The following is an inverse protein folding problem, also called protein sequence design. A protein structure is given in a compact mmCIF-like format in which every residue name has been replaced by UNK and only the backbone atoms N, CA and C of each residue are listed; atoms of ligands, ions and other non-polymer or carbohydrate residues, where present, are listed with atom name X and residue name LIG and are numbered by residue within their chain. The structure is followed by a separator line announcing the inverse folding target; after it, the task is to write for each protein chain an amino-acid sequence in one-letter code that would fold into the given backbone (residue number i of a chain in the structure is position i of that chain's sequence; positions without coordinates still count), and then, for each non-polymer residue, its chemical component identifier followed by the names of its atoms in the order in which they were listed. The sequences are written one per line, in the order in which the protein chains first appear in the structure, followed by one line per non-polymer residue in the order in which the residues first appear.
data_IF_987089731487
#
_entry.id   IF_987089731487
#
_cell.length_a   1.000
_cell.length_b   1.000
_cell.length_c   1.000
_cell.angle_alpha   90.00
_cell.angle_beta   90.00
_cell.angle_gamma   90.00
#
_symmetry.space_group_name_H-M   'P 1'
#
loop_
_entity.id
_entity.type
_entity.pdbx_description
1 polymer ?
#
# COMPACT_ATOMS: atom_id res chain seq x y z
N UNK A 1 22.72 5.62 -44.93
CA UNK A 1 23.05 5.59 -43.15
C UNK A 1 22.74 6.40 -42.36
N UNK A 2 21.57 6.17 -42.06
CA UNK A 2 21.16 5.25 -40.60
C UNK A 2 21.74 5.66 -39.35
N UNK A 3 21.18 6.33 -38.20
CA UNK A 3 20.80 6.42 -37.17
C UNK A 3 20.47 7.89 -36.62
N UNK A 4 19.02 8.17 -35.86
CA UNK A 4 18.55 6.55 -35.09
C UNK A 4 18.81 6.98 -33.45
N UNK A 5 17.66 8.05 -32.97
CA UNK A 5 17.67 8.30 -31.60
C UNK A 5 18.44 8.77 -30.58
N UNK A 6 17.92 9.46 -29.20
CA UNK A 6 16.74 9.80 -28.44
C UNK A 6 16.92 11.03 -28.11
N UNK A 7 15.47 11.32 -27.81
CA UNK A 7 14.94 12.51 -27.11
C UNK A 7 15.09 12.19 -25.57
N UNK A 8 16.01 12.53 -24.84
CA UNK A 8 15.82 12.17 -23.36
C UNK A 8 15.27 12.91 -22.78
N UNK A 9 13.75 12.92 -22.15
CA UNK A 9 13.31 13.64 -21.51
C UNK A 9 13.34 13.51 -20.40
N UNK A 10 14.11 14.67 -19.69
CA UNK A 10 14.32 14.54 -18.11
C UNK A 10 12.73 15.25 -17.18
N UNK A 11 11.92 14.48 -16.81
CA UNK A 11 11.26 14.64 -15.64
C UNK A 11 11.94 14.85 -14.64
N UNK A 12 11.98 15.91 -14.41
CA UNK A 12 12.78 16.34 -13.00
C UNK A 12 11.18 17.04 -12.00
N UNK A 13 10.87 15.70 -11.31
CA UNK A 13 9.65 15.53 -10.54
C UNK A 13 10.53 15.91 -8.98
N UNK A 14 10.09 17.31 -8.71
CA UNK A 14 10.58 17.88 -7.18
C UNK A 14 9.62 17.35 -6.11
N UNK A 15 9.99 16.76 -5.36
CA UNK A 15 8.64 16.37 -4.07
C UNK A 15 9.31 17.06 -3.07
N UNK A 16 8.58 18.14 -2.73
CA UNK A 16 8.64 18.98 -1.37
C UNK A 16 7.71 17.51 -0.21
N UNK A 17 8.70 17.30 0.50
CA UNK A 17 8.13 16.89 2.12
C UNK A 17 8.00 17.74 2.72
N UNK A 18 6.98 17.68 3.25
CA UNK A 18 6.76 19.09 4.66
C UNK A 18 6.56 18.29 5.84
N UNK A 19 7.19 18.61 7.06
CA UNK A 19 7.76 17.83 8.05
C UNK A 19 6.16 17.92 9.38
N UNK A 20 6.87 16.78 9.61
CA UNK A 20 6.28 16.52 11.13
C UNK A 20 7.36 16.13 12.65
N UNK A 21 7.27 17.25 13.47
CA UNK A 21 7.94 16.99 14.97
C UNK A 21 8.42 15.49 15.23
N UNK A 22 9.67 15.06 15.71
CA UNK A 22 9.95 14.52 17.19
C UNK A 22 9.92 13.08 16.54
N UNK A 23 10.54 12.98 15.95
CA UNK A 23 11.27 11.32 16.39
C UNK A 23 13.23 12.11 15.22
N UNK A 24 13.85 10.93 15.59
CA UNK A 24 15.22 11.02 14.76
C UNK A 24 15.42 11.11 12.99
N UNK A 25 14.25 11.25 13.09
CA UNK A 25 14.08 11.08 11.26
C UNK A 25 15.04 11.34 10.69
N UNK A 26 15.91 10.69 10.27
CA UNK A 26 17.16 10.24 9.35
C UNK A 26 16.34 10.40 7.93
N UNK A 27 17.00 11.54 7.01
CA UNK A 27 16.00 11.80 5.67
C UNK A 27 16.49 10.60 4.74
N UNK A 28 15.61 10.01 4.15
CA UNK A 28 15.88 9.19 2.74
C UNK A 28 16.43 9.67 2.17
N UNK A 29 17.84 9.28 1.59
CA UNK A 29 18.80 9.91 0.37
C UNK A 29 18.82 9.04 -0.94
N UNK A 30 18.09 8.20 -0.96
CA UNK A 30 18.17 7.29 -2.07
C UNK A 30 16.58 6.47 -1.99
N UNK A 31 16.22 5.91 -2.93
CA UNK A 31 15.23 4.95 -3.12
C UNK A 31 15.35 4.09 -2.30
N UNK A 32 14.10 3.56 -2.09
CA UNK A 32 14.09 2.29 -0.95
C UNK A 32 14.29 1.01 -2.06
N UNK A 33 15.14 0.19 -1.29
CA UNK A 33 15.33 -1.66 -1.96
C UNK A 33 14.59 -2.06 -1.39
N UNK A 34 13.43 -3.07 -1.97
CA UNK A 34 13.24 -4.22 -2.04
C UNK A 34 13.90 -5.51 -1.36
N UNK A 35 13.96 -5.84 -0.25
CA UNK A 35 14.98 -6.94 0.13
C UNK A 35 14.07 -8.34 0.24
N UNK A 36 14.55 -9.32 -0.92
CA UNK A 36 14.25 -10.60 -0.61
C UNK A 36 15.01 -11.88 0.36
N UNK A 37 13.92 -12.74 0.38
CA UNK A 37 14.41 -13.52 2.41
C UNK A 37 16.21 -13.81 1.87
N UNK A 38 16.94 -13.99 1.08
CA UNK A 38 18.19 -14.27 1.54
C UNK A 38 18.99 -12.85 1.30
N UNK A 39 18.57 -11.50 0.93
CA UNK A 39 19.06 -10.48 1.57
C UNK A 39 18.76 -10.19 3.34
N UNK A 40 17.83 -10.47 3.03
CA UNK A 40 16.85 -10.32 4.82
C UNK A 40 17.60 -10.93 5.57
N UNK A 41 18.11 -12.37 5.64
CA UNK A 41 18.92 -12.97 5.99
C UNK A 41 19.98 -12.55 6.33
N UNK A 42 21.34 -12.07 5.56
CA UNK A 42 22.20 -10.99 5.70
C UNK A 42 21.90 -10.09 6.54
N UNK A 43 21.09 -9.01 6.76
CA UNK A 43 20.51 -8.14 7.21
C UNK A 43 20.82 -8.50 8.80
N UNK A 44 19.73 -9.70 9.01
CA UNK A 44 19.33 -10.49 10.41
C UNK A 44 20.95 -10.57 10.64
N UNK A 45 21.93 -11.02 10.50
CA UNK A 45 23.22 -11.50 10.82
C UNK A 45 23.91 -10.50 11.05
N UNK A 46 23.66 -9.57 10.27
CA UNK A 46 24.83 -7.73 10.66
C UNK A 46 23.62 -6.93 11.68
N UNK A 47 22.37 -7.62 12.13
CA UNK A 47 22.01 -6.44 13.09
C UNK A 47 20.75 -7.88 13.89
N UNK A 48 21.45 -8.00 15.15
CA UNK A 48 20.38 -8.77 15.83
C UNK A 48 19.44 -8.67 16.67
N UNK A 49 19.23 -7.22 16.78
CA UNK A 49 18.29 -6.50 16.97
C UNK A 49 16.58 -6.85 16.34
N UNK A 50 17.40 -6.63 14.74
CA UNK A 50 16.22 -6.96 13.76
C UNK A 50 16.21 -8.44 14.00
N UNK A 51 16.98 -9.44 14.04
CA UNK A 51 17.34 -10.99 13.71
C UNK A 51 15.85 -11.35 15.44
N UNK A 52 16.19 -10.92 16.12
CA UNK A 52 15.42 -11.00 17.60
C UNK A 52 14.18 -10.91 17.55
N UNK A 53 13.92 -9.59 16.68
CA UNK A 53 12.50 -9.17 16.13
C UNK A 53 11.62 -10.00 15.46
N UNK A 54 12.45 -10.39 14.56
CA UNK A 54 11.47 -11.21 13.66
C UNK A 54 11.20 -12.55 14.25
N UNK A 55 12.10 -12.68 15.13
CA UNK A 55 12.35 -14.43 15.96
C UNK A 55 10.64 -14.28 16.44
N UNK A 56 10.81 -13.45 17.05
CA UNK A 56 9.39 -13.19 18.23
C UNK A 56 8.61 -12.67 17.38
N UNK A 57 8.09 -12.34 16.72
CA UNK A 57 6.88 -11.40 15.43
C UNK A 57 6.36 -12.33 14.99
N UNK A 58 7.27 -13.39 13.95
CA UNK A 58 7.20 -14.24 12.72
C UNK A 58 7.65 -13.41 11.74
N UNK A 59 8.18 -13.73 10.18
CA UNK A 59 8.31 -13.09 9.20
C UNK A 59 7.61 -12.12 8.83
N UNK A 60 7.88 -10.67 8.08
CA UNK A 60 7.53 -9.62 7.69
C UNK A 60 6.77 -9.83 6.37
N UNK A 61 5.53 -8.98 5.91
CA UNK A 61 5.07 -9.27 4.80
C UNK A 61 6.20 -8.70 3.54
N UNK A 62 6.62 -7.27 4.13
CA UNK A 62 7.33 -6.63 3.25
C UNK A 62 9.07 -6.33 3.50
N UNK A 63 10.20 -6.05 3.57
CA UNK A 63 10.89 -5.77 3.90
C UNK A 63 12.11 -4.56 2.59
N UNK A 64 12.48 -3.93 3.13
CA UNK A 64 13.44 -2.67 2.26
C UNK A 64 14.33 -1.98 3.07
N UNK A 65 15.24 -2.12 2.45
CA UNK A 65 16.61 -1.25 2.64
C UNK A 65 16.43 0.11 2.23
N UNK A 66 16.52 1.36 2.75
CA UNK A 66 16.29 3.07 2.69
C UNK A 66 17.94 2.97 3.31
N UNK A 67 18.74 4.22 1.69
CA UNK A 67 19.84 4.82 2.29
C UNK A 67 18.86 6.37 3.02
N UNK A 68 19.66 6.64 4.14
CA UNK A 68 19.41 7.69 5.24
C UNK A 68 20.34 8.34 5.50
N UNK A 69 19.96 9.84 5.61
CA UNK A 69 21.42 10.92 6.23
C UNK A 69 21.14 10.96 7.42
N UNK A 70 21.53 9.75 8.32
CA UNK A 70 21.74 9.39 10.44
C UNK A 70 22.89 10.50 10.69
N UNK A 71 23.88 10.57 10.09
CA UNK A 71 25.00 10.77 10.43
C UNK A 71 25.60 10.07 12.09
N UNK A 72 26.97 9.87 11.72
CA UNK A 72 27.98 9.18 13.03
C UNK A 72 26.99 9.42 14.20
N UNK A 73 26.90 8.50 15.03
CA UNK A 73 27.65 7.00 14.75
C UNK A 73 26.26 6.27 14.02
N UNK A 74 25.76 6.49 13.89
CA UNK A 74 24.59 5.46 12.51
C UNK A 74 24.82 5.02 10.93
N UNK A 75 24.41 4.00 10.77
CA UNK A 75 24.32 3.76 9.47
C UNK A 75 24.20 4.72 8.99
N UNK A 76 24.14 4.35 7.54
CA UNK A 76 23.81 5.38 6.34
C UNK A 76 22.79 4.40 5.56
N UNK A 77 21.96 3.13 6.51
CA UNK A 77 21.23 2.51 6.01
C UNK A 77 20.30 2.29 7.28
N UNK A 78 19.18 2.25 6.66
CA UNK A 78 17.64 1.31 7.74
C UNK A 78 17.49 0.39 6.61
N UNK A 79 17.05 -0.81 7.76
CA UNK A 79 16.37 -1.92 7.36
C UNK A 79 14.34 -1.53 7.80
N UNK A 80 13.74 -1.45 6.82
CA UNK A 80 12.26 -1.21 7.32
C UNK A 80 11.76 -2.56 6.88
N UNK A 81 11.26 -2.71 8.05
CA UNK A 81 9.88 -4.05 7.77
C UNK A 81 8.62 -3.59 7.90
N UNK A 82 7.59 -4.41 7.45
CA UNK A 82 6.12 -3.95 6.86
C UNK A 82 5.60 -5.17 7.28
N UNK A 83 4.36 -5.05 8.65
CA UNK A 83 3.40 -5.92 8.79
C UNK A 83 2.09 -5.40 8.33
N UNK A 84 1.34 -5.37 7.28
CA UNK A 84 0.68 -5.24 6.80
C UNK A 84 -0.68 -5.80 7.53
N UNK A 85 -1.00 -6.46 7.98
CA UNK A 85 -2.04 -6.96 8.41
C UNK A 85 -1.75 -6.54 9.71
N UNK A 86 -0.99 -5.88 10.67
CA UNK A 86 -0.70 -5.10 12.16
C UNK A 86 -0.57 -3.41 11.87
N UNK A 87 -1.07 -3.25 10.31
CA UNK A 87 -0.52 -1.81 10.15
C UNK A 87 0.75 -1.49 10.58
N UNK A 88 1.96 -1.84 10.65
CA UNK A 88 2.90 -1.65 11.30
C UNK A 88 4.14 -1.41 10.78
N UNK A 89 4.82 -0.12 10.21
CA UNK A 89 6.25 -0.45 9.95
C UNK A 89 7.47 0.27 11.24
N UNK A 90 7.85 -1.14 11.01
CA UNK A 90 9.34 -0.53 12.01
C UNK A 90 10.70 -0.67 11.15
N UNK A 91 11.39 0.28 11.63
CA UNK A 91 12.95 0.68 10.83
C UNK A 91 14.03 0.26 12.26
N UNK A 92 14.86 -0.27 11.56
CA UNK A 92 15.72 -0.67 12.37
C UNK A 92 17.36 0.20 11.84
N UNK A 93 18.39 0.39 12.92
CA UNK A 93 19.27 0.36 12.33
C UNK A 93 20.41 -0.15 12.65
N UNK A 94 22.10 0.52 12.32
CA UNK A 94 23.11 -0.12 13.15
C UNK A 94 23.71 0.85 13.91
N UNK A 95 24.55 1.15 15.15
CA UNK A 95 25.45 1.96 15.38
C UNK A 95 26.67 1.25 15.32
N UNK A 96 27.81 2.50 14.95
CA UNK A 96 29.16 2.35 15.15
C UNK A 96 29.69 2.75 16.65
N UNK A 97 30.03 1.88 17.01
CA UNK A 97 30.57 1.85 18.59
C UNK A 97 32.22 2.13 18.33
N UNK A 98 33.43 2.88 17.96
CA UNK A 98 34.58 3.17 18.30
C UNK A 98 35.00 1.97 16.85
N UNK A 99 33.90 2.52 15.73
CA UNK A 99 34.17 1.84 14.20
C UNK A 99 33.92 0.64 13.76
N UNK A 100 33.14 -0.12 15.13
CA UNK A 100 32.91 -1.69 14.96
C UNK A 100 31.23 -1.38 14.83
N UNK A 101 30.79 -2.07 14.54
CA UNK A 101 29.46 -1.88 14.06
C UNK A 101 28.83 -2.73 15.46
N UNK A 102 28.10 -2.40 16.12
CA UNK A 102 27.90 -3.08 17.66
C UNK A 102 26.84 -3.37 18.12
N UNK A 103 25.70 -2.28 17.82
CA UNK A 103 24.73 -2.68 18.34
C UNK A 103 23.28 -2.33 17.21
N UNK A 104 22.80 -3.09 16.90
CA UNK A 104 21.51 -3.29 16.25
C UNK A 104 20.43 -2.26 17.15
N UNK A 105 19.44 -1.29 16.70
CA UNK A 105 18.91 -0.41 16.94
C UNK A 105 17.65 -0.23 16.62
N UNK A 106 16.34 -0.73 16.93
CA UNK A 106 15.29 -0.02 16.59
C UNK A 106 14.92 1.48 16.74
N UNK A 107 14.66 1.95 15.72
CA UNK A 107 14.53 3.81 15.59
C UNK A 107 13.17 3.50 15.79
N UNK A 108 12.60 3.23 15.05
CA UNK A 108 10.95 3.85 15.43
C UNK A 108 9.45 2.65 14.65
N UNK A 109 8.53 2.53 15.35
CA UNK A 109 7.36 1.91 15.41
C UNK A 109 6.25 2.37 15.03
N UNK A 110 5.73 2.62 14.31
CA UNK A 110 4.65 3.29 13.65
C UNK A 110 3.74 3.17 12.63
N UNK A 111 2.70 3.48 12.57
CA UNK A 111 1.57 2.94 10.81
C UNK A 111 1.86 3.38 9.97
N UNK A 112 1.53 2.27 8.98
CA UNK A 112 2.20 2.22 7.77
C UNK A 112 1.30 3.81 6.88
N UNK A 113 2.29 4.50 6.57
CA UNK A 113 2.03 5.82 6.02
C UNK A 113 0.86 4.99 4.59
N UNK A 114 -0.22 5.83 4.37
CA UNK A 114 -1.17 5.21 3.37
C UNK A 114 -0.60 5.08 1.63
N UNK A 115 0.14 6.34 1.59
CA UNK A 115 0.79 6.04 0.16
C UNK A 115 2.36 4.56 -0.09
N UNK A 116 2.30 4.46 0.78
CA UNK A 116 3.07 3.31 1.50
C UNK A 116 3.04 2.07 1.16
N UNK A 117 1.43 1.83 2.01
CA UNK A 117 0.84 0.74 1.84
C UNK A 117 0.39 0.44 0.45
N UNK A 118 -0.20 1.77 0.00
CA UNK A 118 -0.85 1.14 -1.59
C UNK A 118 0.47 1.03 -2.46
N UNK A 119 1.87 1.13 -2.61
CA UNK A 119 2.75 1.05 -3.02
C UNK A 119 3.32 -0.72 -2.84
N UNK A 120 3.02 -0.76 -1.81
CA UNK A 120 3.40 -2.29 -0.91
C UNK A 120 2.73 -3.19 -1.95
N UNK A 121 1.17 -2.81 -1.21
CA UNK A 121 0.24 -3.73 -1.99
C UNK A 121 0.39 -3.77 -3.82
N UNK A 122 0.56 -2.73 -4.51
CA UNK A 122 0.84 -2.72 -5.64
C UNK A 122 2.44 -3.84 -6.09
N UNK A 123 3.13 -3.79 -5.64
CA UNK A 123 4.49 -4.84 -5.32
C UNK A 123 3.92 -6.03 -5.58
N UNK A 124 3.12 -6.20 -4.36
CA UNK A 124 3.01 -7.59 -3.69
C UNK A 124 2.32 -8.28 -4.72
N UNK A 125 1.22 -7.49 -5.17
CA UNK A 125 0.08 -7.61 -6.21
C UNK A 125 1.01 -7.77 -7.72
N UNK A 126 1.64 -7.22 -8.00
CA UNK A 126 2.66 -7.64 -9.34
C UNK A 126 3.33 -8.92 -8.76
N UNK A 127 3.97 -9.23 -8.06
CA UNK A 127 5.04 -10.53 -7.70
C UNK A 127 4.12 -11.69 -7.27
N UNK A 128 2.67 -11.65 -6.48
CA UNK A 128 1.61 -12.93 -6.85
C UNK A 128 0.97 -12.95 -7.64
N UNK A 129 0.46 -13.63 -9.25
CA UNK A 129 -0.31 -13.18 -9.86
C UNK A 129 -2.00 -13.81 -9.48
N UNK A 130 -1.88 -14.89 -8.65
CA UNK A 130 -2.56 -15.90 -7.82
C UNK A 130 -3.69 -14.89 -6.81
N UNK A 131 -2.73 -14.36 -5.95
CA UNK A 131 -3.58 -12.94 -4.88
C UNK A 131 -3.95 -12.09 -5.65
N UNK A 132 -3.55 -11.50 -6.84
CA UNK A 132 -4.12 -10.78 -7.92
C UNK A 132 -5.21 -11.30 -8.41
N UNK A 133 -5.36 -12.43 -8.84
CA UNK A 133 -6.54 -13.08 -9.32
C UNK A 133 -7.95 -13.54 -8.31
N UNK A 134 -7.40 -13.42 -6.70
CA UNK A 134 -8.27 -13.36 -5.83
C UNK A 134 -8.99 -12.24 -5.63
N UNK A 135 -8.43 -11.16 -5.45
CA UNK A 135 -8.62 -9.74 -5.01
C UNK A 135 -9.38 -9.28 -6.41
N UNK A 136 -8.79 -9.73 -7.73
CA UNK A 136 -9.97 -8.83 -8.80
C UNK A 136 -11.32 -9.89 -8.78
N UNK A 137 -11.54 -11.48 -8.89
CA UNK A 137 -12.82 -12.12 -8.15
C UNK A 137 -13.45 -11.62 -7.15
N UNK A 138 -12.73 -10.80 -6.11
CA UNK A 138 -13.36 -10.21 -4.75
C UNK A 138 -14.33 -8.89 -5.17
N UNK A 139 -13.32 -7.78 -5.69
CA UNK A 139 -13.78 -6.76 -6.76
C UNK A 139 -14.92 -7.38 -7.34
N UNK A 140 -15.13 -8.59 -8.19
CA UNK A 140 -16.33 -8.91 -9.07
C UNK A 140 -17.36 -9.26 -8.61
N UNK A 141 -17.39 -9.76 -7.35
CA UNK A 141 -18.00 -9.76 -6.90
C UNK A 141 -19.23 -8.85 -6.23
N UNK A 142 -18.29 -7.87 -4.93
CA UNK A 142 -18.86 -7.06 -4.68
C UNK A 142 -19.33 -5.89 -5.58
N UNK A 143 -19.10 -5.77 -7.20
CA UNK A 143 -19.26 -5.46 -8.55
C UNK A 143 -20.96 -6.05 -8.74
N UNK A 144 -20.96 -6.92 -8.81
CA UNK A 144 -22.07 -8.00 -9.23
C UNK A 144 -23.09 -7.49 -8.22
N UNK A 145 -22.98 -7.59 -6.75
CA UNK A 145 -23.94 -7.40 -5.65
C UNK A 145 -24.17 -6.10 -5.70
N UNK A 146 -23.71 -5.11 -6.35
CA UNK A 146 -24.02 -3.96 -6.06
C UNK A 146 -25.20 -3.53 -7.26
N UNK A 147 -24.53 -4.32 -8.24
CA UNK A 147 -25.13 -4.70 -10.00
C UNK A 147 -26.82 -4.96 -9.86
N UNK A 148 -26.79 -5.93 -8.82
CA UNK A 148 -27.86 -6.80 -8.87
C UNK A 148 -29.03 -5.87 -7.91
N UNK A 149 -28.44 -5.09 -6.63
CA UNK A 149 -29.00 -4.21 -6.08
C UNK A 149 -29.78 -3.20 -6.55
N UNK A 150 -28.97 -3.07 -7.97
CA UNK A 150 -29.41 -1.70 -8.41
C UNK A 150 -30.43 -2.09 -9.69
N UNK A 151 -30.12 -3.15 -10.05
CA UNK A 151 -31.26 -3.87 -11.08
C UNK A 151 -32.81 -4.09 -10.17
N UNK A 152 -32.69 -4.43 -9.25
CA UNK A 152 -33.31 -4.48 -7.86
C UNK A 152 -34.58 -3.50 -8.10
N UNK A 153 -34.13 -2.05 -7.20
CA UNK A 153 -34.65 -0.94 -7.45
C UNK A 153 -35.19 -0.37 -8.64
N UNK A 154 -34.73 -1.01 -9.73
CA UNK A 154 -35.04 -0.49 -11.05
C UNK A 154 -36.16 -0.77 -11.44
N UNK A 155 -36.36 -2.04 -11.08
CA UNK A 155 -37.70 -3.39 -11.14
C UNK A 155 -38.83 -2.51 -10.80
N UNK A 156 -38.42 -2.32 -9.15
CA UNK A 156 -39.47 -1.78 -8.25
C UNK A 156 -40.30 -0.44 -8.29
N UNK A 157 -39.09 0.42 -9.21
CA UNK A 157 -39.11 1.68 -9.53
C UNK A 157 -40.22 1.48 -11.09
N UNK A 158 -39.99 0.86 -11.51
CA UNK A 158 -40.70 0.54 -13.33
C UNK A 158 -42.31 -0.23 -12.69
N UNK A 159 -42.10 -1.10 -11.75
CA UNK A 159 -43.75 -1.33 -10.90
C UNK A 159 -44.40 -0.55 -10.93
N UNK A 160 -43.73 0.52 -9.77
CA UNK A 160 -44.54 1.14 -9.16
C UNK A 160 -45.35 2.85 -10.25
N UNK A 161 -44.18 2.79 -11.28
CA UNK A 161 -44.90 3.93 -12.36
C UNK A 161 -45.69 3.01 -13.82
N UNK A 162 -45.76 1.52 -13.46
CA UNK A 162 -47.09 0.78 -14.20
C UNK A 162 -48.07 1.07 -13.34
N UNK A 163 -48.26 0.73 -11.96
CA UNK A 163 -49.15 1.40 -11.16
C UNK A 163 -49.59 2.41 -10.90
N UNK A 164 -48.85 3.47 -10.47
CA UNK A 164 -49.37 4.20 -11.29
C UNK A 164 -50.25 4.96 -12.55
N UNK A 165 -49.86 4.36 -13.87
CA UNK A 165 -50.26 4.66 -14.77
C UNK A 165 -51.81 4.02 -15.42
N UNK A 166 -52.00 2.70 -14.49
CA UNK A 166 -53.17 1.82 -14.42
C UNK A 166 -54.47 2.65 -13.88
N UNK A 167 -53.72 3.25 -12.38
CA UNK A 167 -54.34 3.86 -11.52
C UNK A 167 -55.02 5.14 -12.13
N UNK A 168 -54.22 6.11 -13.14
CA UNK A 168 -54.68 7.44 -13.90
C UNK A 168 -55.31 6.68 -14.77
N UNK A 169 -55.20 5.84 -15.86
CA UNK A 169 -56.32 5.38 -16.19
C UNK A 169 -57.88 4.91 -16.10
N UNK A 170 -57.69 4.60 -15.00
CA UNK A 170 -58.80 4.06 -14.16
C UNK A 170 -59.67 5.02 -13.95
N UNK A 171 -59.05 6.14 -13.13
CA UNK A 171 -59.69 7.42 -12.88
C UNK A 171 -60.21 8.21 -14.04
N UNK A 172 -59.36 8.18 -14.89
CA UNK A 172 -60.05 8.54 -15.86
C UNK A 172 -61.28 7.95 -16.84
N UNK A 173 -61.16 6.89 -17.33
CA UNK A 173 -62.27 6.08 -17.41
C UNK A 173 -63.33 6.38 -16.54
N UNK A 174 -63.60 6.45 -15.39
CA UNK A 174 -64.53 6.67 -14.90
C UNK A 174 -64.86 7.89 -14.64
N UNK A 175 -64.48 8.80 -14.80
CA UNK A 175 -64.74 10.72 -15.37
C UNK A 175 -65.17 11.13 -16.47
N UNK A 176 -65.66 9.66 -17.22
CA UNK A 176 -66.31 9.51 -18.68
C UNK A 176 -67.21 9.32 -18.55
N UNK A 177 -67.49 8.18 -17.62
CA UNK A 177 -68.52 7.72 -17.78
C UNK A 177 -69.95 8.58 -16.49
N UNK A 178 -69.32 9.51 -16.36
CA UNK A 178 -70.82 10.54 -15.48
C UNK A 178 -71.23 11.34 -16.80
#
# INVERSE_FOLDING_TARGET
MRSGHSVAIVLATTWLFAGSLGSATSVPVGPPVALGPRALAVEMDRNPELASFIERRGYPDWVERVEVDSGPPLDSYEVRVFYLRLDREIAFTRAFILDQPHAGLRKFDRPIPPAMREQIERYYLAQDPARRAELAAERAAEAAESAERAAAMAVDAADRTTRIAEEMDRSFRRRLRK
#
